data_IF_358318286099
#
_entry.id   IF_358318286099
#
_cell.length_a   1.000
_cell.length_b   1.000
_cell.length_c   1.000
_cell.angle_alpha   90.00
_cell.angle_beta   90.00
_cell.angle_gamma   90.00
#
_symmetry.space_group_name_H-M   'P 1'
#
loop_
_entity.id
_entity.type
_entity.pdbx_description
1 polymer ?
#
# COMPACT_ATOMS: atom_id res chain seq x y z
N UNK A 1 -2.45 -10.04 14.93
CA UNK A 1 -1.02 -10.00 14.81
C UNK A 1 -0.33 -8.46 14.70
N UNK A 2 0.87 -8.14 15.17
CA UNK A 2 1.75 -6.81 14.44
C UNK A 2 2.19 -7.01 13.54
N UNK A 3 1.95 -6.37 12.83
CA UNK A 3 2.89 -6.00 11.54
C UNK A 3 4.03 -5.30 11.40
N UNK A 4 5.53 -5.76 10.95
CA UNK A 4 6.54 -5.30 10.92
C UNK A 4 6.95 -4.48 9.64
N UNK A 5 8.11 -3.97 9.76
CA UNK A 5 9.06 -3.37 8.23
C UNK A 5 9.96 -5.12 7.78
N UNK A 6 9.67 -5.43 7.11
CA UNK A 6 10.42 -6.43 6.61
C UNK A 6 12.34 -6.39 6.65
N UNK A 7 12.76 -7.59 7.15
CA UNK A 7 14.06 -7.45 7.54
C UNK A 7 15.27 -6.91 5.72
N UNK A 8 16.18 -6.52 6.04
CA UNK A 8 16.65 -6.06 4.85
C UNK A 8 17.45 -6.70 4.35
N UNK A 9 17.50 -8.37 5.02
CA UNK A 9 17.81 -9.18 4.21
C UNK A 9 16.87 -9.68 2.72
N UNK A 10 15.94 -9.42 2.60
CA UNK A 10 14.21 -9.49 2.21
C UNK A 10 14.85 -8.39 0.79
N UNK A 11 15.40 -7.28 1.01
CA UNK A 11 15.31 -6.55 -0.78
C UNK A 11 16.44 -6.67 -1.32
N UNK A 12 17.30 -7.84 -1.02
CA UNK A 12 18.34 -8.07 -1.87
C UNK A 12 19.20 -6.88 -2.51
N UNK A 13 19.09 -5.83 -1.96
CA UNK A 13 19.76 -4.39 -2.33
C UNK A 13 21.26 -3.90 -2.05
N UNK A 14 22.18 -5.57 -2.62
CA UNK A 14 23.50 -5.38 -2.52
C UNK A 14 24.11 -6.23 -3.97
N UNK A 15 25.00 -5.85 -4.50
CA UNK A 15 25.72 -6.72 -5.78
C UNK A 15 26.12 -7.93 -4.27
N UNK A 16 26.73 -8.41 -5.71
CA UNK A 16 27.24 -10.12 -5.24
C UNK A 16 26.63 -11.08 -4.65
N UNK A 17 25.17 -10.91 -4.70
CA UNK A 17 24.36 -12.00 -4.17
C UNK A 17 23.86 -13.17 -5.34
N UNK A 18 24.23 -13.01 -6.51
CA UNK A 18 24.51 -14.08 -7.24
C UNK A 18 22.91 -14.46 -7.66
N UNK A 19 22.74 -15.73 -8.61
CA UNK A 19 21.45 -15.77 -8.76
C UNK A 19 20.55 -16.14 -7.48
N UNK A 20 18.88 -15.44 -7.50
CA UNK A 20 18.34 -15.75 -6.56
C UNK A 20 17.70 -17.08 -6.23
N UNK A 21 17.61 -17.76 -4.76
CA UNK A 21 17.58 -18.89 -4.71
C UNK A 21 16.19 -19.82 -5.46
N UNK A 22 15.17 -18.80 -5.22
CA UNK A 22 14.14 -19.08 -5.29
C UNK A 22 13.37 -18.85 -7.37
N UNK A 23 14.38 -18.24 -8.00
CA UNK A 23 14.25 -18.10 -9.49
C UNK A 23 13.19 -19.39 -10.06
N UNK A 24 12.45 -19.01 -10.48
CA UNK A 24 11.41 -19.43 -11.25
C UNK A 24 10.28 -20.64 -10.37
N UNK A 25 10.50 -19.85 -9.30
CA UNK A 25 9.51 -20.89 -8.34
C UNK A 25 8.19 -19.87 -7.71
N UNK A 26 8.34 -19.09 -7.79
CA UNK A 26 7.42 -17.68 -7.31
C UNK A 26 6.77 -17.60 -8.94
N UNK A 27 5.51 -16.88 -8.92
CA UNK A 27 4.91 -16.18 -10.05
C UNK A 27 3.40 -14.97 -9.21
N UNK A 28 4.03 -14.14 -10.08
CA UNK A 28 2.67 -13.20 -10.25
C UNK A 28 1.30 -13.67 -10.98
N UNK A 29 0.39 -14.34 -10.13
CA UNK A 29 -0.89 -15.01 -10.90
C UNK A 29 -2.16 -14.19 -11.29
N UNK A 30 -2.10 -13.14 -10.25
CA UNK A 30 -3.66 -12.40 -10.29
C UNK A 30 -3.17 -10.49 -10.00
N UNK A 31 -3.86 -9.85 -10.86
CA UNK A 31 -3.67 -8.26 -10.79
C UNK A 31 -5.15 -7.81 -10.48
N UNK A 32 -5.03 -6.72 -9.56
CA UNK A 32 -6.78 -5.97 -9.71
C UNK A 32 -5.91 -4.75 -9.18
N UNK A 33 -6.88 -3.87 -9.84
CA UNK A 33 -6.73 -2.03 -9.83
C UNK A 33 -8.59 -2.16 -9.02
N UNK A 34 -8.04 -0.55 -8.60
CA UNK A 34 -9.20 0.47 -8.37
C UNK A 34 -9.23 1.29 -9.37
N UNK A 35 -10.90 1.89 -9.62
CA UNK A 35 -10.98 3.07 -10.16
C UNK A 35 -9.74 4.24 -10.26
N UNK A 36 -9.55 5.03 -11.33
CA UNK A 36 -8.66 6.10 -11.04
C UNK A 36 -9.33 7.44 -10.97
N UNK A 37 -8.46 8.12 -9.76
CA UNK A 37 -9.33 9.68 -9.17
C UNK A 37 -8.12 10.69 -9.18
N UNK A 38 -8.72 11.93 -9.63
CA UNK A 38 -7.87 13.41 -9.91
C UNK A 38 -7.59 13.27 -7.92
N UNK A 39 -9.06 13.43 -7.10
CA UNK A 39 -8.65 13.59 -6.00
C UNK A 39 -10.00 12.57 -5.13
N UNK A 40 -9.54 12.39 -4.03
CA UNK A 40 -10.86 11.92 -3.12
C UNK A 40 -11.88 13.11 -2.68
N UNK A 41 -13.02 12.45 -3.15
CA UNK A 41 -14.33 13.30 -2.92
C UNK A 41 -14.92 13.02 -1.64
N UNK A 42 -14.11 12.72 -0.77
CA UNK A 42 -14.75 12.16 0.58
C UNK A 42 -15.38 11.32 1.19
N UNK A 43 -15.94 10.84 0.40
CA UNK A 43 -16.97 9.41 0.15
C UNK A 43 -15.85 8.54 0.73
N UNK A 44 -16.83 7.33 1.47
CA UNK A 44 -16.06 6.49 2.33
C UNK A 44 -15.94 5.21 0.84
N UNK A 45 -17.24 5.36 -0.44
CA UNK A 45 -17.01 4.23 -0.86
C UNK A 45 -15.87 4.56 -1.87
N UNK A 46 -15.27 6.08 -1.85
CA UNK A 46 -13.90 6.10 -2.81
C UNK A 46 -12.91 6.53 -2.10
N UNK A 47 -12.78 6.10 -0.87
CA UNK A 47 -11.76 6.39 0.25
C UNK A 47 -10.28 5.27 -0.33
N UNK A 48 -8.98 5.68 -0.05
CA UNK A 48 -8.32 4.74 -0.04
C UNK A 48 -8.08 3.31 0.26
N UNK A 49 -8.90 2.94 1.67
CA UNK A 49 -9.43 1.47 2.40
C UNK A 49 -9.97 1.42 1.30
N UNK A 50 -11.49 1.50 1.03
CA UNK A 50 -12.79 0.83 -0.07
C UNK A 50 -11.96 0.79 -0.61
N UNK A 51 -11.00 1.30 -1.86
CA UNK A 51 -10.52 1.11 -3.40
C UNK A 51 -9.58 -0.05 -3.00
N UNK A 52 -8.56 0.09 -1.77
CA UNK A 52 -7.80 -1.05 -1.25
C UNK A 52 -8.39 -2.59 -1.37
N UNK A 53 -9.49 -2.42 -0.95
CA UNK A 53 -10.54 -3.97 -0.98
C UNK A 53 -10.99 -3.85 -2.02
N UNK A 54 -11.06 -3.15 -2.68
CA UNK A 54 -11.32 -3.66 -4.20
C UNK A 54 -10.22 -4.12 -4.92
N UNK A 55 -9.53 -3.58 -5.45
CA UNK A 55 -8.19 -3.84 -6.05
C UNK A 55 -7.99 -5.63 -5.33
N UNK A 56 -7.80 -5.99 -4.39
CA UNK A 56 -7.17 -6.89 -3.69
C UNK A 56 -8.46 -8.05 -4.08
N UNK A 57 -9.72 -7.87 -3.67
CA UNK A 57 -10.77 -8.63 -4.20
C UNK A 57 -10.71 -9.22 -5.75
N UNK A 58 -10.11 -7.95 -6.59
CA UNK A 58 -10.39 -8.03 -7.88
C UNK A 58 -8.76 -8.88 -8.51
N UNK A 59 -7.60 -8.68 -7.38
CA UNK A 59 -6.44 -9.66 -7.61
C UNK A 59 -7.03 -11.37 -7.28
N UNK A 60 -7.91 -11.45 -6.33
CA UNK A 60 -8.05 -12.87 -5.94
C UNK A 60 -8.63 -13.13 -6.63
N UNK A 61 -9.54 -12.77 -7.42
CA UNK A 61 -10.72 -12.97 -8.62
C UNK A 61 -9.50 -13.45 -9.37
N UNK A 62 -8.70 -12.42 -10.12
CA UNK A 62 -7.59 -12.74 -11.88
C UNK A 62 -7.11 -13.89 -11.26
N UNK A 63 -6.44 -14.14 -10.16
CA UNK A 63 -5.27 -15.13 -9.53
C UNK A 63 -6.50 -16.26 -9.83
N UNK A 64 -7.82 -16.36 -9.64
CA UNK A 64 -8.62 -17.57 -9.84
C UNK A 64 -8.40 -18.79 -8.52
N UNK A 65 -8.08 -17.70 -6.85
CA UNK A 65 -8.49 -18.10 -6.23
C UNK A 65 -8.79 -17.69 -5.12
N UNK A 66 -9.59 -18.43 -4.06
CA UNK A 66 -10.37 -17.99 -3.10
C UNK A 66 -10.00 -17.14 -1.89
N UNK A 67 -10.55 -16.68 -1.27
CA UNK A 67 -10.08 -15.04 -0.18
C UNK A 67 -9.20 -16.23 1.15
N UNK A 68 -9.67 -17.17 1.32
CA UNK A 68 -9.06 -18.05 2.53
C UNK A 68 -7.76 -19.10 2.09
N UNK A 69 -7.47 -19.14 0.37
CA UNK A 69 -6.51 -19.47 0.05
C UNK A 69 -5.42 -18.46 0.35
N UNK A 70 -5.53 -17.17 0.64
CA UNK A 70 -4.48 -16.08 0.84
C UNK A 70 -4.26 -16.38 2.31
N UNK A 71 -2.92 -16.57 2.71
CA UNK A 71 -2.22 -16.48 3.80
C UNK A 71 -1.05 -15.73 3.95
N UNK A 72 -0.36 -14.76 2.95
CA UNK A 72 0.58 -13.60 3.09
C UNK A 72 -0.62 -12.40 3.01
N UNK A 73 0.17 -11.32 3.58
CA UNK A 73 -0.24 -10.09 3.01
C UNK A 73 0.85 -9.05 3.13
N UNK A 74 1.48 -8.35 1.88
CA UNK A 74 2.46 -7.74 1.99
C UNK A 74 2.14 -6.09 1.93
N UNK A 75 2.30 -5.09 2.36
CA UNK A 75 1.82 -3.90 1.63
C UNK A 75 2.80 -2.81 1.93
N UNK A 76 2.67 -2.10 1.77
CA UNK A 76 3.50 -0.51 1.86
C UNK A 76 2.09 0.80 2.66
N UNK A 77 2.73 0.27 3.66
CA UNK A 77 1.61 1.44 4.74
C UNK A 77 1.42 2.99 4.81
N UNK A 78 2.65 3.29 3.76
CA UNK A 78 2.58 5.41 3.35
C UNK A 78 2.01 5.06 2.02
N UNK A 79 0.56 5.99 2.38
CA UNK A 79 -0.37 6.04 0.93
C UNK A 79 -0.18 7.73 0.26
N UNK A 80 0.62 8.50 1.50
CA UNK A 80 0.81 9.50 0.73
C UNK A 80 1.51 9.76 -0.64
N UNK A 81 1.71 10.99 -1.53
CA UNK A 81 2.11 11.63 -2.34
C UNK A 81 2.81 12.78 -1.90
N UNK A 82 2.83 13.23 -0.46
CA UNK A 82 3.61 14.55 -0.19
C UNK A 82 2.06 15.41 0.73
N UNK A 83 0.93 15.02 0.03
CA UNK A 83 0.03 15.49 0.69
C UNK A 83 -0.42 15.08 2.11
N UNK A 84 -0.66 15.50 2.97
CA UNK A 84 -0.47 14.56 4.43
C UNK A 84 -2.20 15.16 5.12
N UNK A 85 -2.85 14.39 5.65
CA UNK A 85 -4.11 15.29 6.39
C UNK A 85 -3.65 16.51 7.14
N UNK A 86 -4.34 17.73 6.74
CA UNK A 86 -4.20 19.00 7.32
C UNK A 86 -4.90 18.78 9.14
N UNK A 87 -3.63 19.15 9.89
CA UNK A 87 -3.60 19.11 11.16
C UNK A 87 -4.84 20.10 11.81
N UNK A 88 -5.51 20.65 11.13
CA UNK A 88 -6.82 21.53 11.77
C UNK A 88 -7.79 21.40 10.43
N UNK A 89 -7.83 20.31 9.95
CA UNK A 89 -9.01 19.64 8.85
C UNK A 89 -9.67 18.17 9.69
N UNK A 90 -10.91 19.02 10.05
CA UNK A 90 -11.89 18.03 10.69
C UNK A 90 -11.57 16.89 10.09
N UNK A 91 -12.07 15.48 11.26
CA UNK A 91 -11.55 14.43 10.59
C UNK A 91 -13.06 13.85 9.75
N UNK A 92 -13.16 13.06 8.62
CA UNK A 92 -13.75 12.79 8.04
C UNK A 92 -14.89 11.77 8.42
N UNK A 93 -15.51 11.93 8.94
CA UNK A 93 -16.04 11.23 10.55
C UNK A 93 -16.96 10.03 9.66
N UNK A 94 -17.71 10.41 8.46
CA UNK A 94 -18.74 9.69 7.94
C UNK A 94 -17.81 8.30 6.76
N UNK A 95 -16.80 8.98 6.10
CA UNK A 95 -15.64 7.80 5.98
C UNK A 95 -15.04 6.88 7.03
N UNK A 96 -14.55 7.18 8.12
CA UNK A 96 -14.30 6.36 9.51
C UNK A 96 -15.31 5.64 10.05
N UNK A 97 -16.76 5.90 9.93
CA UNK A 97 -17.44 5.37 10.73
C UNK A 97 -18.27 4.18 9.95
N UNK A 98 -17.41 4.23 8.22
CA UNK A 98 -18.20 3.27 7.56
C UNK A 98 -17.40 1.43 7.29
N UNK A 99 -16.13 2.09 8.07
CA UNK A 99 -15.30 0.92 8.53
C UNK A 99 -14.74 0.30 9.80
N UNK A 100 -14.49 -0.83 10.20
CA UNK A 100 -13.91 -1.15 11.49
C UNK A 100 -12.28 -0.69 11.57
N UNK A 101 -12.41 0.17 12.19
CA UNK A 101 -11.16 0.62 12.66
C UNK A 101 -10.23 0.34 13.22
N UNK A 102 -8.91 1.12 13.24
CA UNK A 102 -7.88 0.95 14.14
C UNK A 102 -7.73 1.88 15.03
N UNK A 103 -7.13 1.62 16.11
CA UNK A 103 -6.42 2.83 16.93
C UNK A 103 -6.33 4.37 16.10
N UNK A 104 -5.97 4.02 14.79
CA UNK A 104 -5.52 5.57 14.14
C UNK A 104 -6.78 5.47 13.24
N UNK A 105 -7.62 6.81 13.53
CA UNK A 105 -8.46 6.98 12.77
C UNK A 105 -8.27 7.76 11.58
N UNK A 106 -7.14 8.07 11.15
CA UNK A 106 -6.68 8.23 10.03
C UNK A 106 -6.53 6.49 8.58
N UNK A 107 -5.88 5.39 9.25
CA UNK A 107 -6.21 4.57 8.72
C UNK A 107 -7.39 4.30 7.66
N UNK A 108 -7.06 3.73 6.64
CA UNK A 108 -7.85 4.06 5.36
C UNK A 108 -8.25 4.94 4.83
N UNK A 109 -8.04 6.40 5.50
CA UNK A 109 -8.01 7.59 5.07
C UNK A 109 -6.64 8.02 4.31
N UNK A 110 -5.83 8.11 5.12
CA UNK A 110 -4.50 8.84 5.01
C UNK A 110 -3.47 8.04 5.13
N UNK A 111 -3.60 6.69 5.12
CA UNK A 111 -2.84 6.05 5.32
C UNK A 111 -3.31 4.55 5.00
N UNK A 112 -2.54 3.14 5.57
CA UNK A 112 -2.98 1.70 5.22
C UNK A 112 -2.41 0.89 6.54
N UNK A 113 -2.96 0.09 7.47
CA UNK A 113 -2.31 -0.85 7.69
C UNK A 113 -3.05 -2.07 7.48
N UNK A 114 -1.84 -3.21 7.98
CA UNK A 114 -2.73 -4.41 7.29
C UNK A 114 -3.86 -5.33 8.62
N UNK A 115 -3.76 -4.35 9.65
CA UNK A 115 -4.58 -4.48 10.98
C UNK A 115 -5.64 -4.26 10.21
N UNK A 116 -5.97 -3.06 9.88
CA UNK A 116 -6.96 -2.27 9.20
C UNK A 116 -7.73 -3.35 8.06
N UNK A 117 -6.85 -3.82 7.26
CA UNK A 117 -6.93 -4.40 5.98
C UNK A 117 -7.85 -5.54 6.34
N UNK A 118 -7.43 -6.33 7.59
CA UNK A 118 -7.75 -7.49 7.90
C UNK A 118 -9.20 -7.55 8.54
N UNK A 119 -9.83 -6.01 9.55
CA UNK A 119 -11.12 -5.79 10.21
C UNK A 119 -11.68 -5.79 9.19
N UNK A 120 -11.35 -5.39 7.86
CA UNK A 120 -12.75 -5.47 6.68
C UNK A 120 -12.39 -5.53 5.49
N UNK A 121 -11.51 -6.93 5.29
CA UNK A 121 -11.68 -8.53 4.70
C UNK A 121 -11.38 -9.66 5.65
N UNK A 122 -12.88 -9.59 6.18
CA UNK A 122 -13.44 -10.79 7.10
C UNK A 122 -12.89 -12.18 6.57
N UNK A 123 -12.75 -11.97 5.00
CA UNK A 123 -13.24 -13.46 3.72
C UNK A 123 -11.89 -13.97 3.91
N UNK A 124 -10.89 -13.32 4.84
CA UNK A 124 -9.04 -13.56 4.40
C UNK A 124 -8.80 -14.33 5.84
N UNK A 125 -9.68 -15.56 6.05
CA UNK A 125 -9.59 -15.98 7.03
C UNK A 125 -8.10 -16.81 7.39
N UNK A 126 -7.36 -17.16 6.27
CA UNK A 126 -6.04 -17.82 6.50
C UNK A 126 -4.73 -16.98 6.89
N UNK A 127 -4.65 -16.02 6.80
CA UNK A 127 -3.49 -14.52 6.74
C UNK A 127 -2.89 -15.43 8.09
N UNK A 128 -1.81 -15.52 7.80
CA UNK A 128 -0.38 -16.13 9.02
C UNK A 128 0.37 -15.25 8.80
N UNK A 129 0.95 -14.50 7.50
CA UNK A 129 2.27 -13.74 7.48
C UNK A 129 2.01 -12.16 7.03
N UNK A 130 2.41 -11.34 7.88
CA UNK A 130 2.07 -9.98 7.16
C UNK A 130 3.26 -9.00 7.44
N UNK A 131 3.83 -8.58 6.41
CA UNK A 131 4.60 -7.75 6.63
C UNK A 131 4.88 -6.58 5.93
N UNK A 132 5.48 -5.48 6.07
CA UNK A 132 5.43 -4.22 5.83
C UNK A 132 6.72 -3.98 4.75
N UNK A 133 6.30 -3.47 3.41
CA UNK A 133 7.47 -3.41 2.59
C UNK A 133 7.72 -1.78 1.94
N UNK A 134 8.15 -1.17 2.76
CA UNK A 134 7.81 0.56 2.69
C UNK A 134 8.78 1.23 1.35
N UNK A 135 8.26 2.20 1.08
CA UNK A 135 9.01 2.89 0.06
C UNK A 135 8.00 3.38 -1.49
N UNK A 136 8.22 1.51 -1.88
CA UNK A 136 7.71 2.08 -3.44
C UNK A 136 7.09 0.08 -3.06
N UNK A 137 5.91 0.17 -4.52
CA UNK A 137 5.70 -1.26 -4.75
C UNK A 137 7.02 -2.38 -5.26
N UNK A 138 7.61 -1.81 -5.64
CA UNK A 138 8.90 -2.99 -5.87
C UNK A 138 9.43 -3.56 -4.56
N UNK A 139 9.97 -2.62 -3.79
CA UNK A 139 10.04 -3.01 -2.26
C UNK A 139 8.82 -4.49 -1.69
N UNK A 140 7.93 -3.93 -2.04
CA UNK A 140 6.71 -4.77 -1.40
C UNK A 140 7.04 -6.47 -2.06
N UNK A 141 7.01 -6.05 -3.44
CA UNK A 141 6.89 -6.93 -4.63
C UNK A 141 8.21 -7.98 -4.13
N UNK A 142 9.81 -7.47 -3.74
CA UNK A 142 10.69 -7.87 -3.59
C UNK A 142 10.58 -8.66 -1.82
N UNK A 143 9.66 -8.78 -1.30
CA UNK A 143 9.83 -8.79 0.06
C UNK A 143 8.26 -10.12 0.28
N UNK A 144 7.49 -9.67 -0.70
CA UNK A 144 6.65 -10.90 -0.88
C UNK A 144 6.65 -12.04 -1.74
N UNK A 145 7.76 -11.65 -2.37
CA UNK A 145 8.44 -13.13 -3.49
C UNK A 145 9.80 -13.54 -2.59
N UNK A 146 10.11 -13.41 -1.79
CA UNK A 146 11.12 -13.84 -0.93
C UNK A 146 10.53 -14.71 0.35
N UNK A 147 9.57 -13.92 0.48
CA UNK A 147 8.67 -13.99 1.80
C UNK A 147 7.74 -16.08 1.13
N UNK A 148 7.54 -15.96 -0.23
CA UNK A 148 6.65 -17.02 -0.90
C UNK A 148 7.75 -17.98 -1.15
N UNK A 149 9.00 -17.55 -1.63
CA UNK A 149 10.54 -18.59 -1.48
C UNK A 149 10.41 -19.27 -0.73
N UNK A 150 11.02 -18.61 0.51
CA UNK A 150 11.14 -18.95 1.81
C UNK A 150 9.77 -19.66 2.71
N UNK A 151 8.98 -19.86 1.83
CA UNK A 151 7.96 -20.96 2.45
C UNK A 151 7.13 -19.72 3.60
N UNK A 152 6.94 -18.80 3.66
CA UNK A 152 6.72 -18.01 4.89
C UNK A 152 5.15 -17.77 4.45
N UNK A 153 4.78 -17.80 3.55
CA UNK A 153 3.45 -18.04 2.56
C UNK A 153 3.35 -18.66 1.66
N UNK A 154 2.06 -19.06 1.15
CA UNK A 154 2.20 -19.74 -0.27
C UNK A 154 1.35 -18.89 -1.27
N UNK A 155 0.17 -17.83 -0.59
CA UNK A 155 -0.44 -17.15 -1.10
C UNK A 155 -0.81 -15.97 -0.93
N UNK A 156 0.01 -14.84 -1.83
CA UNK A 156 0.52 -13.41 -0.98
C UNK A 156 -0.19 -12.79 -1.73
N UNK A 157 -0.63 -12.02 -1.21
CA UNK A 157 -1.18 -10.42 -1.32
C UNK A 157 -0.23 -9.33 -0.98
N UNK A 158 0.00 -8.73 -2.51
CA UNK A 158 1.36 -7.12 -2.33
C UNK A 158 -0.02 -6.04 -2.96
N UNK A 159 0.54 -5.24 -1.48
CA UNK A 159 -0.30 -3.65 -2.13
C UNK A 159 0.62 -3.03 -2.09
N UNK A 160 0.52 -1.67 -2.76
CA UNK A 160 0.79 -0.16 -2.25
C UNK A 160 -0.69 0.82 -2.39
N UNK A 161 -0.84 1.23 -1.89
CA UNK A 161 -2.09 2.62 -2.05
C UNK A 161 -1.66 3.66 -2.27
N UNK A 162 -2.66 4.49 -2.62
CA UNK A 162 -2.34 6.27 -2.91
C UNK A 162 -3.44 7.16 -2.54
N UNK A 163 -3.78 7.71 -1.79
CA UNK A 163 -4.21 8.76 -1.64
C UNK A 163 -4.08 9.99 -1.97
N UNK A 164 -4.86 10.91 -2.16
CA UNK A 164 -4.71 12.24 -3.03
C UNK A 164 -5.74 12.88 -2.10
N UNK A 165 -5.70 13.67 -1.50
CA UNK A 165 -6.39 14.79 -1.02
C UNK A 165 -6.71 16.10 -1.53
N UNK A 166 -7.58 16.68 -1.39
CA UNK A 166 -7.94 18.28 -1.98
C UNK A 166 -6.73 19.29 -1.17
N UNK A 167 -6.46 19.98 -2.19
CA UNK A 167 -5.17 20.95 -2.09
C UNK A 167 -4.06 20.59 -3.31
N UNK A 168 -3.36 21.33 -3.31
CA UNK A 168 -1.77 21.21 -4.50
C UNK A 168 -0.95 20.35 -3.79
N UNK A 169 0.05 19.38 -4.92
CA UNK A 169 -0.07 18.40 -5.05
C UNK A 169 1.59 18.87 -3.82
N UNK A 170 2.31 18.11 -2.66
CA UNK A 170 3.52 18.16 -1.66
C UNK A 170 2.79 20.01 -1.18
N UNK A 171 1.83 20.41 -0.86
CA UNK A 171 1.24 21.18 -0.84
C UNK A 171 0.67 21.18 0.48
N UNK A 172 0.22 20.31 1.49
CA UNK A 172 -0.64 19.96 2.12
C UNK A 172 -0.09 19.81 3.52
N UNK A 173 -0.65 19.75 5.08
CA UNK A 173 0.17 19.77 6.09
C UNK A 173 1.22 20.96 6.28
N UNK A 174 1.95 20.76 6.95
CA UNK A 174 3.03 21.85 7.02
C UNK A 174 3.43 22.60 6.52
N UNK A 175 3.67 21.58 4.95
CA UNK A 175 4.08 22.62 3.61
C UNK A 175 2.64 23.26 3.17
N UNK A 176 1.84 23.43 4.10
CA UNK A 176 0.50 24.72 3.47
C UNK A 176 0.90 26.09 4.46
N UNK A 177 1.71 25.69 5.31
CA UNK A 177 1.89 26.66 5.95
C UNK A 177 2.46 27.88 5.96
N UNK A 178 2.04 29.59 6.21
CA UNK A 178 2.82 30.41 6.26
C UNK A 178 4.29 30.46 5.61
N UNK A 179 4.98 29.38 6.63
CA UNK A 179 6.40 29.61 7.18
C UNK A 179 6.40 28.39 7.85
N UNK A 180 7.87 27.59 6.84
CA UNK A 180 8.37 25.77 6.91
C UNK A 180 9.88 26.10 7.39
N UNK A 181 9.72 25.43 8.72
CA UNK A 181 11.57 25.52 9.61
C UNK A 181 12.04 24.48 8.59
N UNK A 182 13.86 25.19 8.56
CA UNK A 182 14.91 24.11 8.01
C UNK A 182 15.04 24.24 6.75
N UNK A 183 15.93 23.01 6.61
CA UNK A 183 16.07 22.52 4.72
C UNK A 183 14.93 22.26 4.26
N UNK A 184 13.55 22.26 4.73
CA UNK A 184 12.24 21.86 3.88
C UNK A 184 12.17 23.44 3.59
N UNK A 185 12.32 24.74 4.04
CA UNK A 185 11.87 26.19 3.40
C UNK A 185 12.78 26.11 1.98
N UNK A 186 13.86 25.87 1.93
CA UNK A 186 14.99 25.86 1.13
C UNK A 186 14.17 25.18 -0.45
N UNK A 187 14.23 23.84 -0.19
CA UNK A 187 13.46 23.03 -1.23
C UNK A 187 12.53 22.77 -1.77
N UNK A 188 11.51 24.14 -1.42
CA UNK A 188 10.35 24.54 -1.66
C UNK A 188 10.12 25.95 -2.25
N UNK A 189 11.32 26.49 -2.25
CA UNK A 189 11.48 28.35 -3.15
C UNK A 189 11.06 28.07 -4.46
N UNK A 190 11.44 26.96 -4.91
CA UNK A 190 11.22 26.83 -6.85
C UNK A 190 9.65 25.95 -6.81
N UNK A 191 8.83 25.80 -6.22
CA UNK A 191 8.25 24.40 -6.25
C UNK A 191 8.67 23.24 -6.42
N UNK A 192 8.56 21.97 -6.14
CA UNK A 192 9.07 21.11 -6.86
C UNK A 192 8.06 20.31 -8.23
N UNK A 193 8.97 21.31 -9.07
CA UNK A 193 8.86 20.75 -10.50
C UNK A 193 9.46 19.58 -10.96
N UNK A 194 9.06 18.16 -10.46
CA UNK A 194 9.51 17.26 -10.84
C UNK A 194 9.12 17.52 -12.71
N UNK A 195 9.77 17.51 -13.91
CA UNK A 195 9.76 17.10 -14.75
C UNK A 195 8.67 15.91 -15.24
N UNK A 196 7.57 15.74 -16.00
CA UNK A 196 7.09 14.93 -16.23
C UNK A 196 7.20 13.52 -16.43
N UNK A 197 6.92 12.21 -15.77
CA UNK A 197 7.20 10.94 -15.92
C UNK A 197 5.76 10.27 -15.27
N UNK A 198 4.66 10.15 -16.06
CA UNK A 198 3.39 9.09 -15.67
C UNK A 198 2.73 9.32 -14.71
N UNK A 199 1.95 10.40 -13.66
CA UNK A 199 1.55 10.27 -12.36
C UNK A 199 -0.10 9.90 -12.61
N UNK A 200 -0.29 8.26 -12.34
CA UNK A 200 -1.10 7.64 -12.00
C UNK A 200 -1.89 7.84 -10.82
N UNK A 201 -2.78 8.46 -10.38
CA UNK A 201 -3.65 8.76 -8.97
C UNK A 201 -4.22 7.92 -9.08
N UNK A 202 -4.61 6.86 -8.29
CA UNK A 202 -5.13 5.41 -8.02
C UNK A 202 -4.87 4.20 -8.96
N UNK A 203 -3.42 3.66 -8.62
CA UNK A 203 -2.71 2.60 -8.99
C UNK A 203 -2.52 1.81 -8.14
N UNK A 204 -3.51 1.03 -7.32
CA UNK A 204 -4.04 0.22 -6.37
C UNK A 204 -3.34 -1.38 -7.22
N UNK A 205 -2.05 -1.62 -7.18
CA UNK A 205 -1.58 -2.52 -7.36
C UNK A 205 -2.03 -4.05 -6.44
N UNK A 206 -2.91 -4.53 -6.72
CA UNK A 206 -2.79 -5.63 -5.91
C UNK A 206 -2.11 -6.82 -6.87
N UNK A 207 -0.77 -7.67 -7.00
CA UNK A 207 -0.41 -8.42 -7.36
C UNK A 207 -0.49 -9.94 -6.23
N UNK A 208 -1.07 -11.03 -6.90
CA UNK A 208 -0.80 -12.30 -5.74
C UNK A 208 0.30 -13.09 -6.06
N UNK A 209 1.16 -13.13 -5.29
CA UNK A 209 1.76 -14.29 -5.65
C UNK A 209 1.58 -15.92 -5.14
N UNK A 210 2.33 -16.79 -6.20
CA UNK A 210 2.00 -18.11 -5.78
C UNK A 210 3.22 -19.21 -5.59
N UNK A 211 3.52 -20.00 -4.86
CA UNK A 211 4.91 -20.79 -5.07
C UNK A 211 4.33 -21.85 -6.17
N UNK A 212 4.84 -22.26 -6.69
CA UNK A 212 5.21 -23.58 -7.83
C UNK A 212 5.38 -24.76 -6.88
N UNK A 213 4.82 -25.68 -7.05
CA UNK A 213 5.44 -27.31 -6.03
C UNK A 213 5.79 -27.82 -7.72
N UNK A 214 7.07 -28.21 -7.83
CA UNK A 214 7.48 -28.91 -9.40
C UNK A 214 8.28 -29.90 -8.59
#
# INVERSE_FOLDING_TARGET
>A
MVTKNAPASMYRSKEGLGIWEHRGKVAAVGIGHSPTARRWDERPETSVGAWSIMALRRAIEDAGVTPDQVDGLVIVPVTTTGAFWPDDKPLPMDAINAFNQTSDPLDGVAKLSTEWLLKNMPELTNVKYTAYGPVCMSNALNVAAQAVGDGLTNTCLVLKAWHNLEGRYYQGGKNAANEIDGTSAIRNIGGRLLPMELHYSLLNIAENMVRHTI
#
